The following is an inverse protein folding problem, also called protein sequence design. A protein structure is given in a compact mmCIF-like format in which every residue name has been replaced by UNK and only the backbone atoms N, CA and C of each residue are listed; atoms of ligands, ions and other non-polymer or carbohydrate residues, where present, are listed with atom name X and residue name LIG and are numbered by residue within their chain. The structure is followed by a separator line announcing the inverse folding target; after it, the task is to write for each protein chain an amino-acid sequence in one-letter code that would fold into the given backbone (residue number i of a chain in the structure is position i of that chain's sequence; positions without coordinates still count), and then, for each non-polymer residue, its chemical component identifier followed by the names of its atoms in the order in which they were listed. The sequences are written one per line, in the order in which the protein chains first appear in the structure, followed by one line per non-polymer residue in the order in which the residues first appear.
data_IF_600935681518
#
_entry.id   IF_600935681518
#
_cell.length_a   1.000
_cell.length_b   1.000
_cell.length_c   1.000
_cell.angle_alpha   90.00
_cell.angle_beta   90.00
_cell.angle_gamma   90.00
#
_symmetry.space_group_name_H-M   'P 1'
#
loop_
_entity.id
_entity.type
_entity.pdbx_description
1 polymer ?
#
# COMPACT_ATOMS: atom_id res chain seq x y z
N UNK A 1 -19.97 7.30 -19.53
CA UNK A 1 -19.14 7.24 -17.73
C UNK A 1 -17.87 6.75 -18.23
N UNK A 2 -17.71 7.53 -16.75
CA UNK A 2 -15.96 7.39 -16.78
C UNK A 2 -16.01 7.29 -14.93
N UNK A 3 -15.29 6.19 -14.25
CA UNK A 3 -15.12 6.09 -13.30
C UNK A 3 -13.83 6.37 -12.87
N UNK A 4 -13.30 7.55 -12.01
CA UNK A 4 -11.94 7.67 -11.40
C UNK A 4 -11.75 7.50 -10.04
N UNK A 5 -10.72 7.08 -9.66
CA UNK A 5 -10.52 7.02 -7.92
C UNK A 5 -8.71 7.18 -7.78
N UNK A 6 -8.60 7.70 -6.83
CA UNK A 6 -7.26 7.67 -5.84
C UNK A 6 -7.10 7.07 -4.59
N UNK A 7 -6.18 5.68 -4.76
CA UNK A 7 -5.95 4.74 -3.37
C UNK A 7 -4.26 5.68 -2.89
N UNK A 8 -4.07 5.93 -1.84
CA UNK A 8 -3.21 6.28 -1.03
C UNK A 8 -2.87 5.26 -0.33
N UNK A 9 -1.50 4.46 -0.18
CA UNK A 9 -1.27 3.69 0.58
C UNK A 9 -0.05 3.85 1.41
N UNK A 10 0.23 3.58 2.90
CA UNK A 10 1.48 3.42 3.73
C UNK A 10 1.16 3.04 4.94
N UNK A 11 1.90 3.03 5.55
CA UNK A 11 1.79 2.71 7.28
C UNK A 11 1.28 3.19 8.44
N UNK A 12 0.50 2.63 8.65
CA UNK A 12 -0.25 2.89 10.15
C UNK A 12 0.58 3.58 10.97
N UNK A 13 0.36 4.94 11.30
CA UNK A 13 1.52 5.28 12.77
C UNK A 13 0.98 5.17 13.69
N UNK A 14 1.11 3.55 13.88
CA UNK A 14 1.42 2.70 15.28
C UNK A 14 2.32 1.62 15.57
N UNK A 15 3.14 1.18 16.31
CA UNK A 15 4.49 0.45 16.18
C UNK A 15 3.70 -0.38 16.17
N UNK A 16 2.83 -1.25 17.16
CA UNK A 16 2.09 -2.40 16.92
C UNK A 16 1.48 -2.33 16.30
N UNK A 17 0.63 -3.47 15.87
CA UNK A 17 -0.49 -4.23 15.25
C UNK A 17 -1.84 -3.40 16.21
N UNK A 18 -2.84 -3.11 15.79
CA UNK A 18 -4.15 -2.52 15.83
C UNK A 18 -4.90 -3.76 15.87
N UNK A 19 -5.23 -4.08 17.02
CA UNK A 19 -6.32 -5.01 17.59
C UNK A 19 -7.68 -4.72 16.85
N UNK A 20 -8.74 -5.37 16.45
CA UNK A 20 -10.28 -5.21 15.65
C UNK A 20 -10.64 -3.84 16.92
N UNK A 21 -11.28 -3.76 18.06
CA UNK A 21 -11.46 -2.90 18.77
C UNK A 21 -10.85 -1.47 18.43
N UNK A 22 -9.62 -1.38 18.29
CA UNK A 22 -9.27 -0.35 18.01
C UNK A 22 -9.88 0.13 16.61
N UNK A 23 -9.18 -0.53 16.27
CA UNK A 23 -9.27 -0.14 13.97
C UNK A 23 -10.75 0.12 14.07
N UNK A 24 -11.75 -0.32 14.86
CA UNK A 24 -12.99 0.25 15.29
C UNK A 24 -13.21 1.81 15.67
N UNK A 25 -12.13 2.00 16.64
CA UNK A 25 -11.87 3.61 17.57
C UNK A 25 -11.66 4.11 16.31
N UNK A 26 -10.58 4.11 15.47
CA UNK A 26 -9.68 4.68 14.63
C UNK A 26 -10.59 5.33 13.67
N UNK A 27 -11.63 3.73 13.01
CA UNK A 27 -12.20 4.15 11.95
C UNK A 27 -13.75 4.53 11.79
N UNK A 28 -14.20 4.97 13.30
CA UNK A 28 -15.41 5.83 13.38
C UNK A 28 -15.56 7.38 13.24
N UNK A 29 -15.35 7.42 11.79
CA UNK A 29 -15.40 8.70 11.46
C UNK A 29 -16.28 9.17 10.85
N UNK A 30 -17.51 8.45 10.87
CA UNK A 30 -18.94 8.78 10.67
C UNK A 30 -19.87 8.66 12.06
N UNK A 31 -20.40 9.69 12.62
CA UNK A 31 -21.35 9.41 13.47
C UNK A 31 -22.28 8.74 13.35
N UNK A 32 -22.63 7.86 14.24
CA UNK A 32 -23.37 6.95 14.33
C UNK A 32 -23.39 5.54 13.06
N UNK A 33 -22.45 5.54 12.67
CA UNK A 33 -22.13 4.32 11.26
C UNK A 33 -20.82 3.74 11.85
N UNK A 34 -20.64 2.46 12.25
CA UNK A 34 -19.64 1.23 12.32
C UNK A 34 -18.97 0.91 11.19
N UNK A 35 -18.06 0.92 11.60
CA UNK A 35 -16.81 0.38 10.50
C UNK A 35 -16.87 -1.04 10.45
N UNK A 36 -16.80 -1.53 9.12
CA UNK A 36 -16.77 -2.97 8.87
C UNK A 36 -16.00 -3.92 9.03
N UNK A 37 -15.76 -4.78 9.65
CA UNK A 37 -14.37 -5.41 10.01
C UNK A 37 -14.55 -7.15 9.79
N UNK A 38 -13.25 -7.50 9.38
CA UNK A 38 -13.29 -8.89 8.47
C UNK A 38 -11.85 -9.43 9.25
N UNK A 39 -12.21 -10.59 9.93
CA UNK A 39 -10.82 -11.25 10.37
C UNK A 39 -10.29 -12.25 9.41
N UNK A 40 -10.41 -12.30 8.50
CA UNK A 40 -10.14 -13.57 6.73
C UNK A 40 -10.09 -13.09 5.97
N UNK A 41 -9.23 -13.37 5.28
CA UNK A 41 -7.58 -13.84 5.03
C UNK A 41 -6.82 -13.32 6.11
N UNK A 42 -7.14 -11.97 5.98
CA UNK A 42 -6.41 -10.94 7.19
C UNK A 42 -6.96 -10.04 8.21
N UNK A 43 -6.94 -9.33 8.99
CA UNK A 43 -7.59 -8.81 9.63
C UNK A 43 -7.56 -7.56 8.90
N UNK A 44 -9.01 -6.89 8.73
CA UNK A 44 -9.43 -6.10 7.65
C UNK A 44 -10.25 -4.94 8.38
N UNK A 45 -10.40 -3.91 8.64
CA UNK A 45 -11.19 -2.89 8.58
C UNK A 45 -11.68 -1.64 7.77
N UNK A 46 -12.33 -1.17 7.66
CA UNK A 46 -12.97 -0.10 6.69
C UNK A 46 -13.88 0.70 7.27
N UNK A 47 -14.04 2.04 7.55
CA UNK A 47 -14.81 3.09 7.73
C UNK A 47 -15.98 2.94 6.76
N UNK A 48 -16.94 3.74 7.03
CA UNK A 48 -18.40 4.16 6.50
C UNK A 48 -17.97 4.81 5.48
N UNK A 49 -18.38 4.88 4.17
CA UNK A 49 -18.36 5.98 3.39
C UNK A 49 -18.52 7.14 3.61
N UNK A 50 -17.81 8.47 3.46
CA UNK A 50 -17.89 9.53 3.32
C UNK A 50 -17.81 10.26 2.07
N UNK A 51 -18.98 11.55 1.79
CA UNK A 51 -19.60 12.36 0.58
C UNK A 51 -18.90 13.52 0.87
N UNK A 52 -17.96 14.15 -0.36
CA UNK A 52 -17.32 15.42 -0.72
C UNK A 52 -18.00 15.92 -1.39
N UNK A 53 -18.89 17.20 -0.85
CA UNK A 53 -19.16 18.52 -2.12
C UNK A 53 -18.21 18.93 -3.04
N UNK A 54 -18.03 18.60 -4.55
CA UNK A 54 -17.39 19.04 -5.34
C UNK A 54 -18.57 20.06 -6.38
N UNK A 55 -17.36 21.20 -6.49
CA UNK A 55 -17.70 21.87 -7.96
C UNK A 55 -16.71 22.34 -8.02
N UNK A 56 -15.88 22.09 -9.28
CA UNK A 56 -14.72 22.18 -9.93
C UNK A 56 -14.17 22.32 -11.49
N UNK A 57 -12.91 22.14 -11.60
CA UNK A 57 -12.58 21.86 -13.09
C UNK A 57 -12.55 20.28 -13.39
N UNK A 58 -12.98 19.54 -14.42
CA UNK A 58 -12.43 17.79 -14.39
C UNK A 58 -11.23 18.23 -15.23
N UNK A 59 -10.33 17.47 -14.52
CA UNK A 59 -9.23 16.92 -15.51
C UNK A 59 -8.77 16.78 -16.87
N UNK A 60 -8.04 17.44 -17.61
CA UNK A 60 -8.28 17.29 -19.29
C UNK A 60 -7.03 17.90 -19.94
N UNK A 61 -6.55 17.09 -21.06
CA UNK A 61 -5.41 17.20 -21.86
C UNK A 61 -5.72 18.55 -23.13
N UNK A 62 -7.15 18.37 -23.50
CA UNK A 62 -7.22 19.39 -24.47
C UNK A 62 -7.38 20.47 -24.59
N UNK A 63 -7.25 21.06 -23.13
CA UNK A 63 -7.41 22.32 -22.44
C UNK A 63 -8.76 23.03 -22.34
N UNK A 64 -9.57 22.26 -23.14
CA UNK A 64 -11.17 22.01 -22.64
C UNK A 64 -11.45 22.65 -21.20
N UNK A 65 -12.11 23.69 -20.78
CA UNK A 65 -12.38 24.23 -19.18
C UNK A 65 -13.55 23.10 -19.29
N UNK A 66 -13.76 21.67 -18.85
CA UNK A 66 -14.79 21.34 -18.54
C UNK A 66 -15.12 21.26 -16.76
N UNK A 67 -16.51 21.77 -16.41
CA UNK A 67 -16.64 21.54 -15.10
C UNK A 67 -17.67 20.48 -14.95
N UNK A 68 -17.56 20.14 -13.43
CA UNK A 68 -18.86 19.29 -12.91
C UNK A 68 -18.80 19.51 -11.26
N UNK A 69 -20.01 19.11 -11.28
CA UNK A 69 -20.29 19.38 -9.94
C UNK A 69 -21.35 18.33 -9.58
N UNK A 70 -20.88 17.54 -8.07
CA UNK A 70 -21.50 16.38 -7.55
C UNK A 70 -20.79 15.82 -5.99
N UNK A 71 -20.77 15.09 -6.07
CA UNK A 71 -19.97 14.35 -4.50
C UNK A 71 -18.65 13.26 -4.51
N UNK A 72 -17.73 13.27 -4.34
CA UNK A 72 -16.59 12.37 -4.35
C UNK A 72 -16.75 10.88 -3.18
N UNK A 73 -17.04 10.11 -3.01
CA UNK A 73 -16.98 8.86 -1.95
C UNK A 73 -15.49 9.07 -1.08
N UNK A 74 -15.56 8.82 -0.67
CA UNK A 74 -14.13 8.35 0.37
C UNK A 74 -14.15 7.27 1.21
N UNK A 75 -13.40 6.55 1.70
CA UNK A 75 -13.13 5.83 3.25
C UNK A 75 -12.20 5.49 3.14
N UNK A 76 -11.88 5.32 4.58
CA UNK A 76 -10.21 4.36 5.01
C UNK A 76 -10.42 2.87 5.16
N UNK A 77 -9.49 2.16 4.97
CA UNK A 77 -9.23 0.98 5.47
C UNK A 77 -7.66 0.90 6.04
N UNK A 78 -7.48 -0.60 7.04
CA UNK A 78 -6.88 -0.39 7.64
C UNK A 78 -6.35 -2.27 7.54
N UNK A 79 -5.84 -2.57 6.88
CA UNK A 79 -5.17 -3.70 6.38
C UNK A 79 -3.47 -4.61 7.58
N UNK A 80 -4.26 -5.68 8.17
CA UNK A 80 -3.52 -6.26 8.70
C UNK A 80 -2.78 -5.54 10.59
N UNK A 81 -4.02 -4.64 10.56
CA UNK A 81 -3.83 -3.17 11.65
C UNK A 81 -2.51 -2.90 11.71
N UNK A 82 -2.09 -2.65 10.17
CA UNK A 82 -0.62 -2.25 10.15
C UNK A 82 -0.68 -0.91 8.76
N UNK A 83 -1.41 -1.32 7.70
CA UNK A 83 -1.30 -0.28 6.51
C UNK A 83 -2.51 0.42 6.48
N UNK A 84 -2.66 1.23 6.25
CA UNK A 84 -3.59 2.34 5.74
C UNK A 84 -3.76 2.58 4.43
N UNK A 85 -4.75 2.57 4.28
CA UNK A 85 -5.14 2.94 2.78
C UNK A 85 -6.17 4.05 3.17
N UNK A 86 -6.34 5.35 2.11
CA UNK A 86 -7.74 6.04 1.83
C UNK A 86 -7.89 6.27 0.19
N UNK A 87 -8.70 5.73 0.21
CA UNK A 87 -9.57 5.65 -0.77
C UNK A 87 -10.22 6.92 -1.41
N UNK A 88 -10.24 7.82 -2.38
CA UNK A 88 -11.20 8.64 -2.73
C UNK A 88 -11.35 8.17 -4.20
N UNK A 89 -13.22 8.45 -4.38
CA UNK A 89 -13.31 8.01 -5.78
C UNK A 89 -14.79 8.54 -6.59
N UNK A 90 -14.76 8.66 -7.68
CA UNK A 90 -16.54 9.60 -8.53
C UNK A 90 -16.47 8.44 -9.58
N UNK A 91 -18.20 8.73 -9.79
CA UNK A 91 -18.41 8.06 -10.96
C UNK A 91 -18.95 9.64 -11.82
N UNK A 92 -18.19 9.55 -12.65
CA UNK A 92 -18.69 11.04 -13.48
C UNK A 92 -18.99 10.85 -14.98
N UNK A 93 -20.50 11.53 -15.07
CA UNK A 93 -22.11 11.19 -15.90
C UNK A 93 -22.01 12.34 -16.80
N UNK A 94 -22.54 12.03 -17.65
CA UNK A 94 -23.38 13.41 -18.21
C UNK A 94 -24.08 14.51 -17.14
N UNK A 95 -24.48 15.35 -17.40
CA UNK A 95 -25.45 16.43 -16.60
C UNK A 95 -26.15 15.92 -17.04
N UNK A 96 -27.51 16.29 -16.06
CA UNK A 96 -28.99 15.85 -16.92
C UNK A 96 -29.06 17.78 -17.22
N UNK A 97 -28.49 18.43 -16.98
CA UNK A 97 -28.57 19.95 -17.51
C UNK A 97 -27.08 20.59 -17.75
N UNK A 98 -27.30 21.70 -18.90
CA UNK A 98 -25.71 22.15 -18.73
C UNK A 98 -25.32 23.46 -17.80
N UNK A 99 -26.33 23.50 -16.80
CA UNK A 99 -25.90 24.58 -15.60
C UNK A 99 -25.88 23.15 -14.38
N UNK A 100 -25.61 23.86 -13.39
CA UNK A 100 -25.71 23.58 -12.00
C UNK A 100 -26.82 23.59 -11.67
N UNK A 101 -27.26 22.60 -11.21
CA UNK A 101 -28.86 22.15 -10.19
C UNK A 101 -28.40 22.51 -8.57
N UNK A 102 -29.38 22.44 -8.06
CA UNK A 102 -29.53 22.54 -6.40
C UNK A 102 -28.49 21.89 -5.95
N UNK A 103 -28.40 21.92 -4.54
CA UNK A 103 -27.42 21.08 -4.26
C UNK A 103 -27.91 19.34 -3.23
N UNK A 104 -29.16 19.49 -3.26
CA UNK A 104 -30.52 18.67 -2.90
C UNK A 104 -30.71 17.43 -4.35
N UNK A 105 -30.47 17.82 -5.62
CA UNK A 105 -29.99 17.43 -6.58
C UNK A 105 -28.86 15.98 -6.60
N UNK A 106 -27.56 16.69 -6.29
CA UNK A 106 -26.33 15.79 -6.14
C UNK A 106 -26.18 15.65 -4.84
N UNK A 107 -26.88 15.28 -4.33
CA UNK A 107 -27.06 14.62 -2.32
C UNK A 107 -27.81 13.65 -2.59
N UNK A 108 -28.97 13.23 -3.40
CA UNK A 108 -29.72 12.28 -3.75
C UNK A 108 -28.83 11.25 -4.25
N UNK A 109 -28.38 11.47 -5.32
CA UNK A 109 -26.86 10.87 -6.19
C UNK A 109 -25.53 10.78 -5.74
N UNK A 110 -25.19 10.21 -4.60
CA UNK A 110 -23.84 9.95 -3.82
C UNK A 110 -23.08 9.61 -4.95
N UNK A 111 -21.51 9.92 -4.50
CA UNK A 111 -20.16 9.23 -5.62
C UNK A 111 -20.66 9.88 -7.25
N UNK A 112 -21.49 10.69 -7.40
CA UNK A 112 -21.06 11.07 -8.83
C UNK A 112 -21.33 11.91 -9.18
N UNK A 113 -20.36 12.49 -10.48
CA UNK A 113 -20.19 13.95 -10.95
C UNK A 113 -20.47 14.18 -12.17
N UNK A 114 -21.49 14.99 -12.43
CA UNK A 114 -22.12 15.68 -13.77
C UNK A 114 -21.05 16.65 -14.19
N UNK A 115 -20.98 16.34 -15.52
CA UNK A 115 -20.52 17.03 -15.99
C UNK A 115 -21.08 18.19 -16.83
N UNK A 116 -21.28 19.10 -16.45
CA UNK A 116 -21.32 20.84 -17.62
C UNK A 116 -21.48 20.30 -18.84
N UNK A 117 -22.24 20.52 -19.88
CA UNK A 117 -21.77 20.24 -21.33
C UNK A 117 -21.85 19.09 -21.90
N UNK A 118 -20.94 19.06 -23.15
CA UNK A 118 -20.65 17.89 -23.78
C UNK A 118 -19.63 17.25 -22.86
N UNK A 119 -19.58 15.50 -23.09
CA UNK A 119 -18.60 15.15 -22.44
C UNK A 119 -17.61 14.28 -23.08
N UNK A 120 -16.10 14.84 -22.73
CA UNK A 120 -15.13 14.14 -23.55
C UNK A 120 -14.61 13.26 -22.47
N UNK A 121 -15.28 11.54 -21.92
CA UNK A 121 -14.59 10.89 -21.57
C UNK A 121 -13.45 10.19 -21.72
N UNK A 122 -12.68 10.09 -22.82
CA UNK A 122 -11.16 10.28 -23.34
C UNK A 122 -10.19 10.98 -23.03
N UNK A 123 -10.65 12.35 -23.28
CA UNK A 123 -9.62 13.73 -22.59
C UNK A 123 -9.62 13.75 -21.22
N UNK A 124 -10.89 13.23 -20.34
CA UNK A 124 -10.91 13.51 -18.98
C UNK A 124 -10.04 12.56 -18.67
N UNK A 125 -10.00 11.12 -18.92
CA UNK A 125 -9.64 10.03 -18.23
C UNK A 125 -7.57 10.28 -18.42
N UNK A 126 -7.30 10.85 -19.63
CA UNK A 126 -5.92 11.13 -20.59
C UNK A 126 -5.54 12.00 -19.38
N UNK A 127 -6.29 13.12 -19.00
CA UNK A 127 -6.38 14.49 -17.93
C UNK A 127 -5.92 14.24 -16.68
N UNK A 128 -6.79 13.68 -16.06
CA UNK A 128 -6.64 12.90 -14.62
C UNK A 128 -5.29 12.09 -14.76
N UNK A 129 -4.83 11.12 -15.60
CA UNK A 129 -3.87 10.07 -15.61
C UNK A 129 -2.45 11.00 -15.90
N UNK A 130 -2.66 12.21 -16.27
CA UNK A 130 -1.22 12.83 -16.28
C UNK A 130 -0.20 13.31 -15.17
N UNK A 131 1.11 13.32 -14.98
CA UNK A 131 1.91 13.31 -13.73
C UNK A 131 1.59 14.65 -13.49
N UNK A 132 1.31 15.52 -13.79
CA UNK A 132 0.71 16.97 -13.32
C UNK A 132 -0.37 17.04 -13.39
N UNK A 133 -1.38 17.59 -12.43
CA UNK A 133 -2.47 18.15 -12.87
C UNK A 133 -2.51 19.48 -12.34
N UNK A 134 -3.35 20.49 -12.75
CA UNK A 134 -4.02 21.61 -12.60
C UNK A 134 -4.23 21.80 -11.53
N UNK A 135 -3.90 22.93 -10.89
CA UNK A 135 -4.17 23.28 -9.51
C UNK A 135 -5.81 23.78 -9.30
N UNK A 136 -6.31 23.72 -9.82
CA UNK A 136 -7.90 24.53 -9.95
C UNK A 136 -8.72 23.01 -10.55
N UNK A 137 -7.98 22.05 -11.27
CA UNK A 137 -8.65 20.41 -11.07
C UNK A 137 -9.23 19.76 -10.13
N UNK A 138 -10.05 18.70 -10.09
CA UNK A 138 -10.63 17.67 -9.69
C UNK A 138 -9.62 17.01 -8.73
N UNK A 139 -8.89 17.66 -7.41
CA UNK A 139 -7.88 16.60 -6.80
C UNK A 139 -8.52 15.64 -5.76
N UNK A 140 -8.20 14.25 -6.60
CA UNK A 140 -8.61 13.15 -5.45
C UNK A 140 -7.80 12.55 -4.49
N UNK A 141 -6.27 13.09 -4.75
CA UNK A 141 -5.28 13.17 -4.02
C UNK A 141 -5.59 13.96 -2.68
N UNK A 142 -5.81 15.00 -2.57
CA UNK A 142 -5.95 16.24 -1.53
C UNK A 142 -7.53 15.59 -1.04
N UNK A 143 -8.77 14.94 -1.43
CA UNK A 143 -9.65 14.25 -1.11
C UNK A 143 -8.53 13.27 0.45
N UNK A 144 -8.66 12.37 -0.53
CA UNK A 144 -8.11 11.24 -0.03
C UNK A 144 -7.21 11.63 0.89
N UNK A 145 -5.83 12.19 1.00
CA UNK A 145 -4.95 12.73 1.47
C UNK A 145 -5.44 13.33 3.29
N UNK A 146 -6.64 13.71 2.95
CA UNK A 146 -7.03 14.90 4.30
C UNK A 146 -7.83 13.34 5.13
N UNK A 147 -8.27 12.29 4.29
CA UNK A 147 -8.85 11.42 5.40
C UNK A 147 -7.79 10.74 5.85
N UNK A 148 -6.59 10.35 5.13
CA UNK A 148 -5.61 9.86 5.55
C UNK A 148 -4.98 10.56 6.84
N UNK A 149 -4.79 11.53 6.86
CA UNK A 149 -4.16 12.43 7.77
C UNK A 149 -5.18 12.24 9.28
N UNK A 150 -6.78 12.87 8.60
CA UNK A 150 -7.82 12.59 10.12
C UNK A 150 -7.41 11.28 10.72
N UNK A 151 -7.35 10.35 10.07
CA UNK A 151 -7.50 8.90 10.51
C UNK A 151 -5.78 8.44 11.13
N UNK A 152 -5.02 9.04 10.84
CA UNK A 152 -3.47 9.23 11.58
C UNK A 152 -3.06 10.08 13.10
N UNK A 153 -3.98 11.23 13.05
CA UNK A 153 -4.19 12.14 13.77
C UNK A 153 -5.03 11.27 15.16
N UNK A 154 -5.55 10.10 14.92
CA UNK A 154 -6.24 9.94 16.10
C UNK A 154 -5.64 9.48 17.23
N UNK A 155 -6.03 10.23 18.23
CA UNK A 155 -5.57 9.60 19.71
C UNK A 155 -5.89 8.19 20.08
N UNK A 156 -5.95 7.88 19.43
CA UNK A 156 -5.72 6.16 19.73
C UNK A 156 -4.24 5.35 19.23
N UNK A 157 -3.50 6.39 18.29
CA UNK A 157 -2.81 5.64 17.31
C UNK A 157 -1.21 6.00 18.56
N UNK A 158 -0.39 5.43 18.50
CA UNK A 158 1.23 6.17 19.13
C UNK A 158 1.95 6.85 18.73
N UNK A 159 1.42 7.14 17.64
CA UNK A 159 2.14 8.23 16.51
C UNK A 159 3.54 7.86 15.84
N UNK A 160 4.10 6.86 16.20
CA UNK A 160 5.43 5.72 15.90
C UNK A 160 5.27 4.65 14.74
N UNK A 161 6.49 4.79 13.89
CA UNK A 161 6.33 3.40 12.94
C UNK A 161 7.41 2.93 13.18
N UNK A 162 7.53 1.18 13.21
CA UNK A 162 7.98 0.54 13.31
C UNK A 162 9.32 0.36 12.18
N UNK A 163 9.09 1.03 11.14
CA UNK A 163 10.46 1.42 10.17
C UNK A 163 10.02 2.51 9.17
N UNK A 164 10.84 3.42 8.49
CA UNK A 164 10.72 4.16 7.23
C UNK A 164 10.13 3.65 5.97
N UNK A 165 8.70 3.79 5.77
CA UNK A 165 8.20 3.39 4.58
C UNK A 165 7.76 5.10 3.88
N UNK A 166 7.90 5.07 2.40
CA UNK A 166 7.43 5.84 1.32
C UNK A 166 5.75 5.74 0.91
N UNK A 167 4.55 6.80 1.02
CA UNK A 167 3.53 6.25 0.30
C UNK A 167 3.53 6.05 -0.74
N UNK A 168 2.50 5.35 -0.95
CA UNK A 168 2.32 4.98 -2.71
C UNK A 168 0.82 5.51 -2.82
N UNK A 169 0.90 6.37 -4.35
CA UNK A 169 -0.35 6.88 -4.87
C UNK A 169 -1.10 6.31 -6.01
N UNK A 170 -2.19 5.38 -5.92
CA UNK A 170 -2.26 4.63 -7.02
C UNK A 170 -3.60 5.49 -7.61
N UNK A 171 -3.11 6.16 -8.80
CA UNK A 171 -4.30 6.81 -9.92
C UNK A 171 -5.01 6.07 -10.90
N UNK A 172 -6.32 5.75 -10.64
CA UNK A 172 -6.98 5.04 -11.44
C UNK A 172 -8.40 5.08 -12.57
N UNK A 173 -8.75 5.27 -13.55
CA UNK A 173 -9.03 5.10 -14.19
C UNK A 173 -10.36 4.10 -14.61
N UNK A 174 -11.61 3.70 -15.03
CA UNK A 174 -12.23 2.56 -15.65
C UNK A 174 -13.25 3.53 -16.32
N UNK A 175 -13.18 3.05 -17.72
CA UNK A 175 -13.86 3.54 -19.28
C UNK A 175 -14.37 2.46 -20.17
N UNK A 176 -15.24 2.93 -20.50
CA UNK A 176 -15.56 2.21 -21.97
C UNK A 176 -14.50 2.48 -22.98
N UNK A 177 -13.56 2.00 -23.18
CA UNK A 177 -12.20 2.46 -23.88
C UNK A 177 -12.33 2.37 -25.54
N UNK A 178 -11.48 2.63 -26.15
CA UNK A 178 -11.61 2.12 -27.78
C UNK A 178 -11.19 0.41 -27.89
N UNK A 179 -11.88 0.16 -29.16
CA UNK A 179 -11.88 -1.36 -29.40
C UNK A 179 -10.61 -1.61 -29.39
N UNK A 180 -10.02 -2.55 -28.89
CA UNK A 180 -8.80 -3.03 -28.90
C UNK A 180 -7.96 -2.97 -27.76
N UNK A 181 -8.07 -1.58 -27.29
CA UNK A 181 -7.42 -1.35 -26.24
C UNK A 181 -6.84 -2.58 -25.16
N UNK A 182 -5.90 -2.73 -24.34
CA UNK A 182 -5.78 -3.46 -23.67
C UNK A 182 -6.39 -3.64 -21.97
N UNK A 183 -7.16 -4.63 -21.44
CA UNK A 183 -7.96 -4.61 -20.30
C UNK A 183 -7.60 -3.66 -18.79
N UNK A 184 -6.21 -3.71 -18.91
CA UNK A 184 -4.83 -3.07 -17.76
C UNK A 184 -4.17 -2.48 -18.47
N UNK A 185 -3.92 -1.61 -18.06
CA UNK A 185 -2.28 -1.02 -18.03
C UNK A 185 -1.93 -0.34 -17.10
N UNK A 186 -1.00 -0.86 -15.87
CA UNK A 186 -0.52 -0.54 -15.05
C UNK A 186 1.16 0.21 -15.72
N UNK A 187 1.15 1.44 -14.98
CA UNK A 187 2.67 2.33 -15.43
C UNK A 187 2.92 2.50 -13.90
N UNK A 188 4.22 2.74 -13.83
CA UNK A 188 5.03 2.82 -12.13
C UNK A 188 5.63 4.22 -12.75
N UNK A 189 4.91 5.55 -11.87
CA UNK A 189 5.61 6.40 -12.32
C UNK A 189 6.58 7.09 -11.61
N UNK A 190 7.43 7.90 -11.65
CA UNK A 190 8.92 8.80 -11.02
C UNK A 190 8.33 8.97 -9.52
N UNK A 191 8.51 8.69 -8.59
CA UNK A 191 8.21 8.84 -7.63
C UNK A 191 7.30 7.58 -6.92
N UNK A 192 5.94 8.00 -5.92
CA UNK A 192 5.18 7.15 -5.34
C UNK A 192 4.00 7.07 -6.27
N UNK A 193 3.58 7.57 -7.30
CA UNK A 193 2.63 7.90 -8.33
C UNK A 193 2.60 6.35 -8.75
N UNK A 194 1.55 6.07 -9.46
CA UNK A 194 1.43 5.30 -10.00
C UNK A 194 0.09 5.68 -10.50
N UNK A 195 0.18 4.49 -11.92
CA UNK A 195 -0.98 4.77 -12.88
C UNK A 195 -1.95 4.03 -13.21
N UNK A 196 -3.21 3.40 -12.98
CA UNK A 196 -3.70 2.09 -13.48
C UNK A 196 -4.84 2.57 -14.15
N UNK A 197 -4.42 2.09 -15.78
CA UNK A 197 -6.27 2.52 -16.63
C UNK A 197 -6.44 0.80 -16.87
N UNK A 198 -8.22 1.37 -16.90
CA UNK A 198 -8.82 -0.47 -17.11
C UNK A 198 -10.18 0.34 -18.12
N UNK A 199 -9.88 -0.49 -19.13
CA UNK A 199 -11.32 -0.64 -19.76
C UNK A 199 -12.10 -1.64 -20.00
N UNK A 200 -13.17 -0.78 -19.72
CA UNK A 200 -14.34 -2.34 -19.76
C UNK A 200 -15.42 -1.92 -19.45
N UNK A 201 -16.49 -2.63 -19.08
CA UNK A 201 -18.13 -1.55 -18.43
C UNK A 201 -17.42 -1.55 -16.99
N UNK A 202 -18.33 -0.89 -16.78
CA UNK A 202 -18.62 -0.49 -15.26
C UNK A 202 -19.03 -1.36 -14.38
N UNK A 203 -18.27 -1.75 -13.31
CA UNK A 203 -19.01 -2.99 -12.61
C UNK A 203 -19.13 -2.11 -11.13
N UNK A 204 -19.39 -2.53 -10.21
CA UNK A 204 -19.34 -2.25 -8.96
C UNK A 204 -18.43 -2.98 -8.19
N UNK A 205 -17.66 -2.07 -7.40
CA UNK A 205 -16.32 -2.38 -6.91
C UNK A 205 -14.89 -2.71 -7.25
N UNK A 206 -14.91 -1.81 -8.18
CA UNK A 206 -13.67 -1.53 -9.15
C UNK A 206 -12.79 -0.82 -7.81
N UNK A 207 -13.23 -0.25 -6.83
CA UNK A 207 -12.43 0.54 -5.91
C UNK A 207 -11.82 -0.78 -5.14
N UNK A 208 -11.96 -1.78 -4.98
CA UNK A 208 -11.73 -3.06 -3.88
C UNK A 208 -10.55 -3.72 -4.23
N UNK A 209 -10.88 -3.81 -6.29
CA UNK A 209 -9.85 -4.19 -6.86
C UNK A 209 -8.77 -3.20 -7.34
N UNK A 210 -8.72 -1.86 -6.97
CA UNK A 210 -7.78 -0.65 -7.09
C UNK A 210 -7.17 -0.89 -5.65
N UNK A 211 -7.61 -1.09 -4.66
CA UNK A 211 -7.52 -1.09 -3.10
C UNK A 211 -5.86 -2.60 -2.95
N UNK A 212 -7.06 -3.30 -3.28
CA UNK A 212 -6.20 -4.74 -2.95
C UNK A 212 -4.48 -4.65 -4.57
N UNK A 213 -4.82 -4.21 -5.60
CA UNK A 213 -3.27 -3.65 -5.81
C UNK A 213 -2.62 -2.95 -5.10
N UNK A 214 -3.35 -1.86 -4.85
CA UNK A 214 -2.18 -0.83 -4.11
C UNK A 214 -1.72 -0.98 -3.30
N UNK A 215 -2.65 -2.23 -2.38
CA UNK A 215 -1.79 -2.68 -0.96
C UNK A 215 -0.60 -3.54 -1.54
N UNK A 216 -0.59 -4.30 -2.59
CA UNK A 216 0.32 -5.42 -3.40
C UNK A 216 1.98 -4.51 -3.54
N UNK A 217 1.30 -3.72 -4.61
CA UNK A 217 2.39 -2.43 -4.93
C UNK A 217 3.29 -1.77 -4.33
N UNK A 218 2.54 -1.06 -2.89
CA UNK A 218 3.15 -0.24 -2.05
C UNK A 218 3.92 -1.85 -0.85
N UNK A 219 3.49 -2.96 -0.57
CA UNK A 219 4.26 -3.90 -0.39
C UNK A 219 5.63 -4.36 -1.01
N UNK A 220 5.56 -4.53 -2.67
CA UNK A 220 6.43 -4.61 -3.20
C UNK A 220 7.29 -3.50 -2.78
N UNK A 221 7.00 -1.95 -3.45
CA UNK A 221 8.01 -1.04 -3.23
C UNK A 221 8.82 -0.79 -1.93
N UNK A 222 7.80 -1.42 -0.73
CA UNK A 222 8.30 -1.58 0.79
C UNK A 222 9.13 -2.32 0.94
N UNK A 223 9.45 -3.61 0.63
CA UNK A 223 10.64 -4.95 0.93
C UNK A 223 11.74 -4.33 -0.15
N UNK A 224 11.49 -3.92 -1.13
CA UNK A 224 12.88 -3.77 -1.75
C UNK A 224 13.46 -2.52 -1.18
N UNK A 225 12.77 -1.59 -1.11
CA UNK A 225 13.04 -0.58 -0.06
C UNK A 225 13.94 -0.82 1.05
N UNK A 226 14.06 -1.71 1.86
CA UNK A 226 14.00 -2.17 3.14
C UNK A 226 15.42 -3.14 2.59
N UNK A 227 15.66 -4.44 1.66
CA UNK A 227 16.74 -4.86 1.36
C UNK A 227 17.53 -3.87 0.58
N UNK A 228 17.55 -2.76 0.22
CA UNK A 228 18.45 -1.74 -0.30
C UNK A 228 19.26 -0.88 0.81
N UNK A 229 18.12 -0.67 1.66
CA UNK A 229 18.63 0.11 3.16
C UNK A 229 19.33 -1.21 4.00
N UNK A 230 19.16 -2.34 3.58
CA UNK A 230 20.16 -3.24 4.34
C UNK A 230 21.71 -3.10 4.17
N UNK A 231 22.58 -2.77 3.40
CA UNK A 231 23.68 -2.47 2.81
C UNK A 231 24.22 -4.35 2.61
N UNK A 232 23.74 -5.07 2.04
CA UNK A 232 23.77 -6.28 1.64
C UNK A 232 25.51 -6.30 1.04
N UNK A 233 26.44 -6.73 1.85
CA UNK A 233 28.03 -7.27 0.98
C UNK A 233 28.58 -5.94 1.86
N UNK A 234 28.13 -4.65 2.29
CA UNK A 234 29.54 -3.86 3.04
C UNK A 234 28.76 -3.85 4.22
N UNK A 235 27.57 -3.96 5.02
CA UNK A 235 27.33 -3.88 6.56
C UNK A 235 27.81 -5.03 7.20
N UNK A 236 28.05 -4.70 8.37
CA UNK A 236 28.70 -5.67 8.84
C UNK A 236 26.97 -6.85 9.35
N UNK A 237 27.55 -8.14 9.82
CA UNK A 237 26.16 -9.38 9.61
C UNK A 237 24.98 -8.82 10.59
N UNK A 238 25.36 -8.29 11.83
CA UNK A 238 24.41 -8.18 12.73
C UNK A 238 23.45 -7.18 12.64
N UNK A 239 24.07 -5.94 12.05
CA UNK A 239 23.64 -5.02 11.40
C UNK A 239 22.66 -5.36 9.78
N UNK A 240 22.84 -5.90 9.14
CA UNK A 240 22.14 -6.55 8.00
C UNK A 240 20.83 -7.29 8.39
N UNK A 241 20.93 -8.24 9.83
CA UNK A 241 19.86 -8.67 9.93
C UNK A 241 18.89 -7.88 10.59
N UNK A 242 19.47 -7.16 11.87
CA UNK A 242 18.47 -5.65 12.32
C UNK A 242 17.45 -4.72 11.72
N UNK A 243 18.63 -4.66 9.99
CA UNK A 243 17.69 -3.85 8.79
C UNK A 243 16.64 -4.77 8.17
N UNK A 244 16.75 -5.75 8.08
CA UNK A 244 15.84 -6.88 7.12
C UNK A 244 14.35 -7.22 8.73
N UNK A 245 14.78 -7.43 9.63
CA UNK A 245 14.02 -7.82 10.54
C UNK A 245 12.46 -7.15 10.32
N UNK A 246 11.98 -5.73 9.68
CA UNK A 246 11.23 -5.15 9.83
C UNK A 246 10.39 -6.15 8.78
N UNK A 247 10.66 -6.25 7.58
CA UNK A 247 10.14 -7.15 6.54
C UNK A 247 9.47 -8.31 7.10
N UNK A 248 10.13 -8.86 8.11
CA UNK A 248 9.59 -10.62 8.44
C UNK A 248 8.47 -9.81 9.34
N UNK A 249 8.59 -9.10 10.21
CA UNK A 249 7.82 -9.11 11.95
C UNK A 249 6.59 -8.12 11.41
N UNK A 250 6.59 -7.42 10.57
CA UNK A 250 5.77 -6.60 9.72
C UNK A 250 5.24 -6.80 8.12
N UNK A 251 5.69 -7.25 7.57
CA UNK A 251 4.98 -7.24 5.94
C UNK A 251 4.88 -8.63 5.46
N UNK A 252 5.87 -9.58 5.88
CA UNK A 252 5.93 -11.00 5.22
C UNK A 252 4.30 -11.81 4.95
N UNK A 253 3.62 -11.08 6.43
CA UNK A 253 2.63 -11.65 6.67
C UNK A 253 1.48 -11.41 6.10
N UNK A 254 1.57 -10.12 5.15
CA UNK A 254 0.20 -9.11 4.59
C UNK A 254 -0.32 -9.73 3.00
N UNK A 255 1.10 -10.75 2.45
CA UNK A 255 0.69 -10.54 1.42
C UNK A 255 -0.07 -11.96 1.06
N UNK A 256 -1.29 -11.28 0.92
CA UNK A 256 -2.42 -12.20 0.43
C UNK A 256 -2.88 -11.38 -0.84
N UNK A 257 -2.57 -11.68 -2.29
CA UNK A 257 -2.97 -11.46 -3.15
C UNK A 257 -3.94 -11.70 -3.82
N UNK A 258 -5.13 -11.03 -4.02
CA UNK A 258 -5.87 -11.38 -4.44
C UNK A 258 -7.49 -11.47 -4.28
N UNK A 259 -6.74 -11.68 -2.67
CA UNK A 259 -7.94 -12.25 -1.59
C UNK A 259 -9.13 -11.65 -1.34
N UNK A 260 -9.26 -9.86 -1.68
CA UNK A 260 -10.35 -9.01 -1.78
C UNK A 260 -10.86 -8.54 -2.44
N UNK A 261 -10.27 -8.77 -4.16
CA UNK A 261 -10.66 -8.76 -5.42
C UNK A 261 -11.93 -9.45 -5.56
N UNK A 262 -13.03 -8.60 -6.39
CA UNK A 262 -14.19 -9.21 -6.61
C UNK A 262 -14.39 -9.62 -7.80
N UNK A 263 -14.83 -11.11 -7.68
CA UNK A 263 -15.39 -12.19 -8.89
C UNK A 263 -14.65 -11.45 -10.54
N UNK A 264 -15.78 -10.40 -10.39
CA UNK A 264 -16.07 -9.62 -11.43
C UNK A 264 -14.25 -9.12 -12.15
N UNK A 265 -13.28 -8.77 -11.59
CA UNK A 265 -12.07 -8.28 -11.57
C UNK A 265 -10.92 -9.27 -11.27
N UNK A 266 -11.29 -10.62 -10.88
CA UNK A 266 -10.64 -11.93 -10.79
C UNK A 266 -9.45 -11.99 -11.99
N UNK A 267 -10.11 -11.78 -13.08
CA UNK A 267 -9.36 -12.62 -14.16
C UNK A 267 -8.30 -10.80 -14.72
N UNK A 268 -8.42 -9.97 -14.53
CA UNK A 268 -7.56 -8.36 -13.89
C UNK A 268 -6.33 -8.73 -13.12
N UNK A 269 -6.50 -9.56 -11.99
CA UNK A 269 -5.51 -9.87 -11.36
C UNK A 269 -4.47 -10.96 -12.02
N UNK A 270 -5.04 -12.22 -12.16
CA UNK A 270 -4.32 -13.20 -12.82
C UNK A 270 -3.45 -12.55 -13.87
N UNK A 271 -3.65 -11.13 -14.84
CA UNK A 271 -2.66 -10.54 -15.61
C UNK A 271 -2.25 -9.85 -14.90
N UNK A 272 -1.93 -9.27 -14.18
CA UNK A 272 -0.61 -8.74 -12.68
C UNK A 272 0.18 -9.78 -12.39
N UNK A 273 -0.24 -10.97 -11.95
CA UNK A 273 -0.03 -11.89 -11.99
C UNK A 273 1.17 -12.84 -12.64
N UNK A 274 0.29 -12.73 -14.28
CA UNK A 274 1.05 -12.98 -15.26
C UNK A 274 2.20 -12.28 -15.78
N UNK A 275 2.37 -10.95 -15.79
CA UNK A 275 3.31 -9.69 -15.69
C UNK A 275 2.59 -8.54 -15.59
N UNK A 276 2.79 -8.38 -14.49
CA UNK A 276 5.03 -8.14 -14.09
C UNK A 276 4.80 -9.47 -13.25
N UNK A 277 4.02 -10.21 -12.57
CA UNK A 277 4.42 -11.37 -12.16
C UNK A 277 4.65 -11.26 -9.98
N UNK A 278 3.86 -10.15 -10.07
CA UNK A 278 3.94 -9.45 -8.65
C UNK A 278 3.98 -10.51 -7.68
N UNK A 279 3.43 -12.02 -7.24
CA UNK A 279 3.78 -13.06 -6.58
C UNK A 279 5.48 -13.63 -6.32
N UNK A 280 6.04 -13.73 -8.10
CA UNK A 280 6.88 -14.17 -8.33
C UNK A 280 8.36 -12.88 -8.04
N UNK A 281 8.01 -11.77 -7.98
CA UNK A 281 9.24 -10.68 -7.63
C UNK A 281 8.90 -10.39 -5.94
N UNK A 282 7.42 -10.79 -4.82
CA UNK A 282 7.93 -11.19 -3.71
C UNK A 282 8.57 -12.46 -3.20
N UNK A 283 8.10 -13.52 -3.67
CA UNK A 283 8.91 -14.90 -3.38
C UNK A 283 10.11 -14.52 -3.74
N UNK A 284 10.72 -13.77 -4.46
CA UNK A 284 12.43 -13.19 -4.78
C UNK A 284 12.78 -12.85 -3.78
N UNK A 285 12.34 -11.95 -3.49
CA UNK A 285 12.16 -10.86 -2.13
C UNK A 285 12.41 -11.49 -0.82
N UNK A 286 11.75 -12.04 -0.48
CA UNK A 286 11.44 -12.90 0.75
C UNK A 286 12.42 -14.11 0.63
N UNK A 287 12.59 -14.93 -0.20
CA UNK A 287 14.16 -16.04 -0.22
C UNK A 287 15.29 -15.43 -0.31
N UNK A 288 15.20 -13.63 -0.45
CA UNK A 288 16.41 -13.34 -0.44
C UNK A 288 17.01 -12.67 0.88
N UNK A 289 15.97 -12.23 2.03
CA UNK A 289 16.11 -11.90 2.77
C UNK A 289 16.02 -13.00 3.86
N UNK A 290 15.91 -14.34 3.88
CA UNK A 290 15.80 -15.34 4.24
C UNK A 290 17.15 -15.96 4.46
N UNK A 291 17.73 -15.71 3.29
CA UNK A 291 19.39 -16.60 2.74
C UNK A 291 20.27 -15.40 3.48
N UNK A 292 20.17 -14.39 3.28
CA UNK A 292 20.63 -13.40 4.28
C UNK A 292 20.85 -13.41 5.78
N UNK A 293 19.66 -13.85 6.49
CA UNK A 293 19.38 -13.76 7.53
C UNK A 293 19.95 -15.53 8.21
N UNK A 294 19.46 -16.75 7.20
CA UNK A 294 20.44 -17.68 7.44
C UNK A 294 22.11 -17.60 7.30
N UNK A 295 22.76 -17.18 6.73
CA UNK A 295 23.87 -17.02 6.60
C UNK A 295 24.68 -16.28 7.31
N UNK A 296 23.81 -15.23 7.87
CA UNK A 296 24.31 -14.78 8.58
C UNK A 296 24.39 -15.22 10.56
N UNK A 297 23.80 -16.46 10.49
CA UNK A 297 23.25 -16.93 11.76
C UNK A 297 24.71 -17.93 11.74
N UNK A 298 24.68 -18.83 10.57
CA UNK A 298 26.21 -19.85 10.13
C UNK A 298 26.96 -18.63 10.42
N UNK A 299 27.13 -17.46 10.22
CA UNK A 299 28.68 -16.70 10.26
C UNK A 299 28.72 -16.45 11.87
N UNK A 300 27.55 -16.29 12.66
CA UNK A 300 27.76 -15.68 14.10
C UNK A 300 27.77 -17.01 14.64
N UNK A 301 27.53 -18.25 14.23
CA UNK A 301 27.73 -19.67 15.51
C UNK A 301 29.14 -20.16 14.95
N UNK A 302 30.07 -20.02 13.58
CA UNK A 302 30.87 -20.10 13.24
C UNK A 302 32.06 -19.04 14.06
N UNK A 303 31.56 -18.04 14.13
CA UNK A 303 32.55 -17.20 14.95
C UNK A 303 32.69 -17.66 16.43
N UNK A 304 31.19 -18.10 17.29
CA UNK A 304 31.74 -18.87 18.67
C UNK A 304 32.14 -19.77 18.53
N UNK A 305 31.98 -20.83 17.50
CA UNK A 305 32.64 -22.38 17.67
C UNK A 305 34.52 -22.10 17.67
N UNK A 306 34.63 -21.25 16.95
CA UNK A 306 36.18 -20.88 16.97
C UNK A 306 36.65 -19.85 18.14
N UNK A 307 35.63 -19.00 18.51
CA UNK A 307 35.90 -18.50 20.30
C UNK A 307 35.94 -19.43 21.05
N UNK A 308 35.46 -20.38 21.11
CA UNK A 308 35.81 -21.63 22.45
C UNK A 308 36.94 -22.94 21.94
N UNK A 309 37.20 -22.55 21.04
CA UNK A 309 38.41 -23.70 20.60
C UNK A 309 39.46 -23.07 20.81
N UNK A 310 39.77 -21.30 20.93
CA UNK A 310 41.03 -20.72 21.65
C UNK A 310 41.23 -20.71 22.78
N UNK A 311 40.85 -21.71 23.76
CA UNK A 311 41.32 -21.54 25.23
C UNK A 311 41.44 -22.92 25.32
N UNK A 312 42.62 -23.11 25.45
CA UNK A 312 43.24 -24.67 24.99
C UNK A 312 43.99 -23.83 26.62
N UNK A 313 44.10 -24.11 27.81
CA UNK A 313 45.07 -24.37 28.59
C UNK A 313 46.27 -24.35 28.71
N UNK A 314 47.30 -24.01 28.64
CA UNK A 314 48.63 -24.29 28.28
C UNK A 314 49.08 -25.25 29.94
N UNK A 315 48.84 -26.22 29.50
CA UNK A 315 49.50 -27.12 30.58
C UNK A 315 50.70 -27.54 30.90
N UNK A 316 51.18 -26.47 32.11
CA UNK A 316 52.53 -26.57 32.63
C UNK A 316 53.07 -28.00 33.04
N UNK A 317 53.56 -28.55 32.27
CA UNK A 317 54.51 -30.00 32.71
C UNK A 317 55.65 -29.25 33.17
N UNK A 318 55.39 -29.50 35.04
CA UNK A 318 56.62 -29.48 35.27
C UNK A 318 56.74 -31.15 36.02
N UNK A 319 58.06 -31.39 35.42
CA UNK A 319 58.29 -32.93 35.79
C UNK A 319 59.29 -32.89 37.50
N UNK A 320 58.09 -34.09 37.96
CA UNK A 320 58.47 -34.83 39.15
C UNK A 320 59.51 -35.69 39.04
N UNK A 321 60.97 -35.23 39.73
CA UNK A 321 61.93 -35.67 39.63
C UNK A 321 61.71 -36.57 41.02
N UNK A 322 61.19 -37.77 41.12
CA UNK A 322 62.40 -39.21 42.15
C UNK A 322 63.69 -39.35 42.05
N UNK A 323 63.97 -39.23 42.90
CA UNK A 323 65.14 -40.08 43.08
C UNK A 323 65.71 -40.37 44.26
N UNK A 324 65.91 -41.78 45.05
CA UNK A 324 66.00 -42.83 46.01
C UNK A 324 67.40 -42.60 46.16
N UNK A 325 68.05 -42.33 47.24
CA UNK A 325 69.58 -43.19 47.92
C UNK A 325 70.09 -42.45 49.02
N UNK A 326 70.39 -43.22 49.84
CA UNK A 326 70.60 -44.41 50.86
C UNK A 326 70.97 -43.77 52.47
N UNK A 327 70.99 -45.11 53.17
CA UNK A 327 70.60 -45.37 54.48
C UNK A 327 72.49 -44.38 54.98
N UNK A 328 72.69 -44.25 56.10
CA UNK A 328 72.44 -46.13 57.38
C UNK A 328 72.07 -45.39 58.44
#
# INVERSE_FOLDING_TARGET
MLIMGEVQTGLLRNLGELGEPKCREVLGLVSGEEPRTSMRPLPYAISPEQFTGVDCRLPGVSGARIRGTGTVAQHAVIVGGRVLQASAYATVVAGAADHRLPWSHYLARPGDIEVHGRPRWADMAEGFMAAEMPMDALNLSAIGGRLMAAVQESPHLDGKTPFKSTRTHLRWVLWRGEAGAPPLLLTLGKGSLRTLRLTGEPATDVTAFCEDLALHDWLLTTIQAIIQRALIGTAAPSQIAARLAPAIDHLMHLWMPGARVPDSYQHLWKELERRPGFSRQWASSVTRIRDQIAVNTLSLLSAAVMTESGHEPDGDISPHRGASQDDP
#
